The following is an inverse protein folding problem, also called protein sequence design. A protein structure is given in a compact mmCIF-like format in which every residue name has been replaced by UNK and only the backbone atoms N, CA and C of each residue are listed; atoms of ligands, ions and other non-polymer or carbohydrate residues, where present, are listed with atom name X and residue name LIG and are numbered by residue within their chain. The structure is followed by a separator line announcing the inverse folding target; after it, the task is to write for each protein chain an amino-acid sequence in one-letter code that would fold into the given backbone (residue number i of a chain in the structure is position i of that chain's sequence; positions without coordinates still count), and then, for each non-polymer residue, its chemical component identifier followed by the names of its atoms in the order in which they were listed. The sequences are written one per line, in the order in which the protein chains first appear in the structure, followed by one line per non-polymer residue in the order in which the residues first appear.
data_IF_224799941008
#
_entry.id   IF_224799941008
#
_cell.length_a   1.000
_cell.length_b   1.000
_cell.length_c   1.000
_cell.angle_alpha   90.00
_cell.angle_beta   90.00
_cell.angle_gamma   90.00
#
_symmetry.space_group_name_H-M   'P 1'
#
loop_
_entity.id
_entity.type
_entity.pdbx_description
1 polymer ?
#
# COMPACT_ATOMS: atom_id res chain seq x y z
N UNK A 1 24.23 7.28 0.12
CA UNK A 1 23.84 6.12 0.44
C UNK A 1 22.29 5.88 0.61
N UNK A 2 21.81 4.84 -0.51
CA UNK A 2 20.17 4.76 -0.23
C UNK A 2 19.84 3.54 1.09
N UNK A 3 18.50 3.67 1.31
CA UNK A 3 18.24 2.99 2.81
C UNK A 3 17.11 2.00 1.54
N UNK A 4 17.65 0.83 1.96
CA UNK A 4 16.27 -0.23 2.10
C UNK A 4 14.85 -0.10 2.98
N UNK A 5 13.89 0.47 2.93
CA UNK A 5 12.90 0.16 4.02
C UNK A 5 11.97 -0.89 3.36
N UNK A 6 11.43 -2.11 4.43
CA UNK A 6 10.40 -2.89 4.33
C UNK A 6 9.36 -2.15 5.13
N UNK A 7 8.02 -1.60 4.79
CA UNK A 7 7.00 -0.85 5.07
C UNK A 7 5.73 -1.61 4.40
N UNK A 8 4.98 -1.91 5.34
CA UNK A 8 3.58 -2.54 5.38
C UNK A 8 2.49 -2.27 6.52
N UNK A 9 1.29 -1.76 5.97
CA UNK A 9 -0.03 -2.42 7.04
C UNK A 9 0.07 -3.13 7.53
N UNK A 10 0.10 -3.71 9.08
CA UNK A 10 -0.18 -4.79 9.84
C UNK A 10 -1.10 -5.07 10.06
N UNK A 11 -2.07 -6.46 10.59
CA UNK A 11 -2.60 -6.44 11.77
C UNK A 11 -2.32 -6.28 13.18
N UNK A 12 -3.41 -6.43 13.92
CA UNK A 12 -2.07 -6.85 15.50
C UNK A 12 -1.93 -8.14 15.64
N UNK A 13 -2.11 -9.22 14.76
CA UNK A 13 -2.02 -10.36 14.93
C UNK A 13 -0.74 -10.78 13.98
N UNK A 14 0.04 -9.57 13.24
CA UNK A 14 0.67 -10.08 12.90
C UNK A 14 0.54 -10.08 10.81
N UNK A 15 -0.74 -10.03 10.58
CA UNK A 15 -1.12 -10.03 8.83
C UNK A 15 -1.19 -9.21 8.58
N UNK A 16 -0.33 -9.53 6.87
CA UNK A 16 -0.60 -8.26 5.75
C UNK A 16 -2.18 -8.28 5.12
N UNK A 17 -2.84 -9.66 5.04
CA UNK A 17 -3.86 -9.98 4.30
C UNK A 17 -4.72 -10.70 4.93
N UNK A 18 -5.88 -10.57 4.24
CA UNK A 18 -6.87 -11.71 4.83
C UNK A 18 -6.77 -12.89 4.09
N UNK A 19 -6.98 -14.15 5.04
CA UNK A 19 -7.15 -15.56 4.80
C UNK A 19 -7.47 -16.16 2.98
N UNK A 20 -8.37 -14.94 2.51
CA UNK A 20 -8.69 -14.93 0.84
C UNK A 20 -7.61 -14.01 0.16
N UNK A 21 -6.36 -13.51 1.00
CA UNK A 21 -5.60 -12.18 0.03
C UNK A 21 -5.87 -11.33 -0.18
N UNK A 22 -7.56 -10.68 0.59
CA UNK A 22 -7.74 -9.36 0.28
C UNK A 22 -6.86 -8.52 1.61
N UNK A 23 -7.07 -7.25 1.21
CA UNK A 23 -6.28 -5.99 2.12
C UNK A 23 -7.35 -4.80 2.44
N UNK A 24 -8.65 -5.11 2.04
CA UNK A 24 -9.45 -3.83 2.08
C UNK A 24 -10.05 -4.09 3.59
N UNK A 25 -9.27 -4.67 4.36
CA UNK A 25 -9.63 -4.81 6.12
C UNK A 25 -8.96 -3.62 7.02
N UNK A 26 -7.64 -3.37 6.00
CA UNK A 26 -6.67 -2.14 6.90
C UNK A 26 -7.09 -0.38 6.62
N UNK A 27 -8.22 -0.47 6.22
CA UNK A 27 -9.11 1.05 6.28
C UNK A 27 -8.28 2.07 6.91
N UNK A 28 -7.11 2.86 6.17
CA UNK A 28 -6.15 3.60 6.75
C UNK A 28 -6.98 4.84 6.84
N UNK A 29 -6.68 5.67 8.47
CA UNK A 29 -7.35 7.23 8.36
C UNK A 29 -6.60 7.82 7.38
N UNK A 30 -7.12 9.18 7.36
CA UNK A 30 -7.15 10.15 6.01
C UNK A 30 -5.33 10.17 6.57
N UNK A 31 -4.79 10.78 7.95
CA UNK A 31 -3.36 10.72 8.46
C UNK A 31 -2.27 9.87 7.81
N UNK A 32 -3.02 8.61 8.09
CA UNK A 32 -1.79 7.23 7.90
C UNK A 32 -1.52 7.57 6.49
N UNK A 33 -2.72 7.57 5.34
CA UNK A 33 -2.41 7.94 4.17
C UNK A 33 -2.00 8.88 3.46
N UNK A 34 -2.09 10.10 4.41
CA UNK A 34 -0.99 11.12 3.67
C UNK A 34 0.59 10.86 4.06
N UNK A 35 0.61 10.04 5.68
CA UNK A 35 1.93 9.16 5.39
C UNK A 35 2.59 8.78 4.50
N UNK A 36 1.68 7.85 4.02
CA UNK A 36 2.32 7.10 3.40
C UNK A 36 2.56 7.39 2.07
N UNK A 37 1.63 8.26 1.25
CA UNK A 37 1.93 9.31 -0.06
C UNK A 37 3.03 10.45 -0.11
N UNK A 38 3.36 10.78 1.32
CA UNK A 38 4.70 11.50 1.43
C UNK A 38 5.79 10.79 1.81
N UNK A 39 5.97 9.23 2.09
CA UNK A 39 6.54 8.48 1.89
C UNK A 39 7.07 7.66 0.47
N UNK A 40 6.16 8.01 -0.25
CA UNK A 40 5.98 7.13 -1.66
C UNK A 40 6.55 7.97 -2.36
N UNK A 41 6.43 9.58 -2.31
CA UNK A 41 6.87 10.77 -2.97
C UNK A 41 8.30 10.74 -3.06
N UNK A 42 9.33 10.52 -1.54
CA UNK A 42 10.46 10.14 -1.25
C UNK A 42 11.28 9.31 -1.98
N UNK A 43 10.33 8.04 -2.50
CA UNK A 43 10.84 6.74 -2.45
C UNK A 43 11.05 6.60 -4.10
N UNK A 44 12.55 6.37 -4.10
CA UNK A 44 13.00 5.71 -5.83
C UNK A 44 12.85 4.56 -6.71
N UNK A 45 12.48 3.63 -6.02
CA UNK A 45 12.37 2.10 -6.14
C UNK A 45 11.46 1.65 -5.12
N UNK A 46 9.99 0.97 -5.69
CA UNK A 46 9.59 0.43 -5.07
C UNK A 46 9.23 -0.93 -5.41
N UNK A 47 10.27 -2.40 -4.45
CA UNK A 47 9.63 -3.57 -5.34
C UNK A 47 8.65 -4.82 -4.20
N UNK A 48 8.04 -5.21 -5.26
CA UNK A 48 6.67 -6.29 -4.86
C UNK A 48 7.18 -7.57 -5.11
N UNK A 49 6.43 -8.31 -4.31
CA UNK A 49 6.43 -9.68 -4.71
C UNK A 49 5.20 -9.91 -5.56
N UNK A 50 4.99 -11.27 -6.26
CA UNK A 50 3.77 -11.01 -7.44
C UNK A 50 2.62 -10.91 -7.03
N UNK A 51 2.50 -11.85 -5.85
CA UNK A 51 0.94 -11.72 -5.74
C UNK A 51 0.34 -10.28 -5.21
N UNK A 52 1.71 -9.63 -4.27
CA UNK A 52 1.19 -8.02 -3.90
C UNK A 52 1.24 -7.50 -5.32
N UNK A 53 2.05 -7.63 -6.42
CA UNK A 53 2.15 -6.88 -7.63
C UNK A 53 0.66 -6.97 -8.28
N UNK A 54 0.00 -8.67 -8.67
CA UNK A 54 -0.85 -8.44 -9.19
C UNK A 54 -2.07 -7.81 -8.56
N UNK A 55 -2.16 -7.75 -7.24
CA UNK A 55 -3.24 -7.10 -6.42
C UNK A 55 -3.45 -6.10 -6.72
N UNK A 56 -1.90 -5.26 -6.44
CA UNK A 56 -1.75 -3.48 -6.52
C UNK A 56 -2.02 -3.21 -8.17
N UNK A 57 -2.03 -4.01 -9.10
CA UNK A 57 -1.63 -3.36 -10.31
C UNK A 57 -3.19 -3.69 -11.05
N UNK A 58 -3.96 -3.78 -10.85
CA UNK A 58 -5.19 -3.77 -10.94
C UNK A 58 -6.13 -2.47 -10.62
N UNK A 59 -5.39 -1.84 -9.76
CA UNK A 59 -6.07 -0.43 -9.36
C UNK A 59 -5.38 0.38 -9.81
N UNK A 60 -3.92 0.54 -10.03
CA UNK A 60 -3.20 1.59 -10.72
C UNK A 60 -3.57 2.42 -12.12
N UNK A 61 -4.15 1.79 -12.93
CA UNK A 61 -4.58 2.49 -14.55
C UNK A 61 -5.42 3.30 -14.02
N UNK A 62 -6.18 2.82 -13.14
CA UNK A 62 -7.25 4.32 -12.58
C UNK A 62 -7.29 5.07 -11.32
N UNK A 63 -6.14 4.81 -10.76
CA UNK A 63 -5.99 5.77 -9.14
C UNK A 63 -5.99 7.07 -9.45
N UNK A 64 -5.73 7.45 -10.45
CA UNK A 64 -6.09 9.21 -11.08
C UNK A 64 -7.64 9.13 -11.29
N UNK A 65 -8.34 8.66 -11.49
CA UNK A 65 -9.93 8.55 -11.44
C UNK A 65 -10.67 9.22 -10.26
N UNK A 66 -9.86 8.66 -8.95
CA UNK A 66 -11.00 8.58 -7.82
C UNK A 66 -9.57 9.36 -7.00
N UNK A 67 -9.07 10.68 -6.77
CA UNK A 67 -8.25 11.55 -6.38
C UNK A 67 -8.72 11.58 -4.88
N UNK A 68 -10.25 11.19 -4.70
CA UNK A 68 -10.49 11.11 -3.01
C UNK A 68 -10.30 9.81 -2.48
N UNK A 69 -10.07 9.10 -3.07
CA UNK A 69 -9.90 7.26 -2.95
C UNK A 69 -9.05 7.33 -1.69
N UNK A 70 -9.77 6.88 -0.36
CA UNK A 70 -8.82 6.71 0.97
C UNK A 70 -8.31 5.67 0.92
N UNK A 71 -8.96 4.75 0.32
CA UNK A 71 -8.55 3.24 0.23
C UNK A 71 -8.36 2.64 1.84
#
# INVERSE_FOLDING_TARGET
MGKLIYGFNVSADGYIADAQGNIDWADPSEELHQYWNDFERETALSFYGRRLYELMSAYWPTADKAPDATL
#
